data_IF_067647751763
#
_entry.id   IF_067647751763
#
_cell.length_a   1.000
_cell.length_b   1.000
_cell.length_c   1.000
_cell.angle_alpha   90.00
_cell.angle_beta   90.00
_cell.angle_gamma   90.00
#
_symmetry.space_group_name_H-M   'P 1'
#
loop_
_entity.id
_entity.type
_entity.pdbx_description
1 polymer ?
#
# COMPACT_ATOMS: atom_id res chain seq x y z
N UNK A 1 -38.81 34.82 -35.52
CA UNK A 1 -37.58 33.71 -36.04
C UNK A 1 -36.80 34.05 -34.87
N UNK A 2 -36.43 33.74 -33.81
CA UNK A 2 -35.00 33.73 -32.97
C UNK A 2 -33.89 32.69 -33.60
N UNK A 3 -33.20 32.99 -33.84
CA UNK A 3 -31.48 32.26 -34.36
C UNK A 3 -30.95 31.41 -32.99
N UNK A 4 -30.31 30.64 -33.05
CA UNK A 4 -29.83 29.77 -32.34
C UNK A 4 -28.61 30.46 -32.18
N UNK A 5 -28.63 30.15 -30.43
CA UNK A 5 -27.23 30.82 -29.43
C UNK A 5 -26.41 29.04 -29.61
N UNK A 6 -25.13 29.37 -29.85
CA UNK A 6 -23.92 28.37 -30.12
C UNK A 6 -24.03 28.47 -28.87
N UNK A 7 -23.70 27.75 -27.93
CA UNK A 7 -23.25 27.29 -26.60
C UNK A 7 -21.39 27.12 -26.37
N UNK A 8 -20.84 27.51 -26.66
CA UNK A 8 -19.21 26.86 -26.65
C UNK A 8 -19.19 26.52 -25.28
N UNK A 9 -18.78 24.86 -25.39
CA UNK A 9 -18.21 24.15 -24.17
C UNK A 9 -16.97 24.60 -23.86
N UNK A 10 -16.39 25.77 -23.21
CA UNK A 10 -14.91 25.15 -22.69
C UNK A 10 -14.60 24.12 -22.08
N UNK A 11 -13.87 23.48 -22.64
CA UNK A 11 -13.12 22.34 -22.08
C UNK A 11 -12.41 22.72 -21.19
N UNK A 12 -12.00 23.25 -19.71
CA UNK A 12 -10.66 23.23 -18.57
C UNK A 12 -10.16 22.12 -18.67
N UNK A 13 -8.70 21.74 -19.43
CA UNK A 13 -8.06 21.18 -19.48
C UNK A 13 -7.06 21.74 -17.64
N UNK A 14 -7.29 20.36 -17.34
CA UNK A 14 -6.90 20.99 -15.45
C UNK A 14 -5.44 19.88 -16.16
N UNK A 15 -4.61 20.93 -15.78
CA UNK A 15 -2.85 20.68 -15.86
C UNK A 15 -2.66 20.61 -14.75
N UNK A 16 -2.74 19.37 -14.10
CA UNK A 16 -2.58 18.57 -12.87
C UNK A 16 -0.80 18.47 -12.74
N UNK A 17 -0.29 20.30 -12.00
CA UNK A 17 0.74 20.48 -11.62
C UNK A 17 1.47 19.56 -10.97
N UNK A 18 2.18 18.77 -11.24
CA UNK A 18 2.88 17.53 -10.56
C UNK A 18 4.24 18.53 -9.54
N UNK A 19 3.70 18.78 -8.42
CA UNK A 19 4.99 19.41 -7.60
C UNK A 19 6.04 17.98 -8.03
N UNK A 20 7.50 18.86 -7.91
CA UNK A 20 8.45 17.72 -8.34
C UNK A 20 8.91 17.58 -6.64
N UNK A 21 9.09 16.33 -7.10
CA UNK A 21 9.66 15.47 -6.05
C UNK A 21 10.30 16.00 -4.91
N UNK A 22 10.19 16.25 -3.42
CA UNK A 22 11.54 16.95 -2.70
C UNK A 22 13.12 15.97 -2.80
N UNK A 23 14.16 16.78 -2.70
CA UNK A 23 15.10 16.40 -2.67
C UNK A 23 15.39 15.68 -1.84
N UNK A 24 16.45 14.98 -1.54
CA UNK A 24 17.03 14.22 -0.06
C UNK A 24 18.19 15.18 0.36
N UNK A 25 17.63 14.82 1.40
CA UNK A 25 18.20 15.95 2.94
C UNK A 25 19.51 15.55 3.28
N UNK A 26 20.84 15.89 2.62
CA UNK A 26 22.20 15.14 2.68
C UNK A 26 22.55 15.36 4.65
N UNK A 27 21.86 16.59 4.54
CA UNK A 27 21.96 17.80 6.06
C UNK A 27 21.63 16.93 7.25
N UNK A 28 20.94 15.84 7.30
CA UNK A 28 20.19 15.22 8.42
C UNK A 28 21.05 14.18 8.69
N UNK A 29 21.77 14.36 10.27
CA UNK A 29 21.96 13.28 10.47
C UNK A 29 21.27 11.89 10.59
N UNK A 30 21.78 11.10 10.23
CA UNK A 30 20.83 9.48 10.09
C UNK A 30 21.53 8.64 10.60
N UNK A 31 20.47 7.82 11.46
CA UNK A 31 21.19 6.43 11.88
C UNK A 31 21.41 5.29 10.82
N UNK A 32 22.41 4.57 11.74
CA UNK A 32 22.89 3.24 10.77
C UNK A 32 21.62 2.43 10.33
N UNK A 33 21.60 2.63 9.33
CA UNK A 33 20.68 1.26 8.42
C UNK A 33 21.63 -0.07 7.80
N UNK A 34 20.55 -0.94 7.16
CA UNK A 34 21.28 -2.19 6.54
C UNK A 34 20.02 -2.15 5.07
N UNK A 35 20.92 -3.04 4.50
CA UNK A 35 20.22 -3.44 2.95
C UNK A 35 18.75 -3.81 3.27
N UNK A 36 18.97 -4.79 4.55
CA UNK A 36 17.12 -5.68 5.47
C UNK A 36 16.41 -4.05 5.54
N UNK A 37 16.67 -3.59 6.35
CA UNK A 37 15.88 -2.31 5.91
C UNK A 37 15.17 -1.77 4.65
N UNK A 38 16.50 -1.76 3.88
CA UNK A 38 16.21 -1.18 2.31
C UNK A 38 14.82 -1.83 1.85
N UNK A 39 15.21 -3.08 1.80
CA UNK A 39 14.75 -4.09 1.41
C UNK A 39 13.06 -4.75 2.23
N UNK A 40 12.99 -4.37 3.16
CA UNK A 40 12.03 -4.01 3.73
C UNK A 40 10.92 -2.86 3.40
N UNK A 41 11.71 -1.66 3.80
CA UNK A 41 10.89 -0.69 3.16
C UNK A 41 10.48 -0.29 1.65
N UNK A 42 11.50 -1.17 0.66
CA UNK A 42 10.93 -1.41 -0.95
C UNK A 42 9.73 -2.17 -0.93
N UNK A 43 9.86 -3.48 -0.15
CA UNK A 43 8.92 -4.13 -0.55
C UNK A 43 7.53 -4.40 0.34
N UNK A 44 8.07 -2.86 1.48
CA UNK A 44 6.19 -2.81 1.88
C UNK A 44 5.25 -1.83 1.22
N UNK A 45 6.12 -0.67 0.50
CA UNK A 45 5.52 -0.16 -0.50
C UNK A 45 4.74 -0.75 -1.61
N UNK A 46 4.67 -1.68 -2.34
CA UNK A 46 3.88 -2.28 -4.04
C UNK A 46 2.74 -3.23 -2.67
N UNK A 47 3.09 -3.79 -1.10
CA UNK A 47 2.53 -4.87 -0.44
C UNK A 47 1.27 -3.38 -0.11
N UNK A 48 1.39 -2.60 0.57
CA UNK A 48 0.70 -1.48 0.80
C UNK A 48 0.20 -0.97 -0.45
N UNK A 49 0.57 -0.47 -1.63
CA UNK A 49 0.02 -0.12 -2.13
C UNK A 49 -1.11 -1.38 -3.05
N UNK A 50 -1.33 -2.23 -2.95
CA UNK A 50 -2.40 -3.58 -3.36
C UNK A 50 -3.41 -3.46 -2.10
N UNK A 51 -2.98 -3.11 -0.84
CA UNK A 51 -4.15 -2.88 -0.04
C UNK A 51 -4.81 -1.92 -0.14
N UNK A 52 -4.33 -0.70 -0.70
CA UNK A 52 -5.10 0.47 -0.48
C UNK A 52 -5.75 0.24 -2.01
N UNK A 53 -5.25 -0.34 -2.79
CA UNK A 53 -6.09 -0.45 -4.24
C UNK A 53 -7.42 -1.52 -4.18
N UNK A 54 -7.23 -2.27 -3.59
CA UNK A 54 -8.42 -3.28 -2.94
C UNK A 54 -9.37 -2.52 -2.30
N UNK A 55 -9.14 -1.97 -1.10
CA UNK A 55 -9.84 -1.53 -0.07
C UNK A 55 -10.80 -0.69 -0.66
N UNK A 56 -10.36 0.58 -1.68
CA UNK A 56 -10.74 1.50 -2.33
C UNK A 56 -11.72 1.12 -3.58
N UNK A 57 -12.16 0.00 -3.82
CA UNK A 57 -13.42 -0.75 -4.60
C UNK A 57 -14.25 -0.72 -3.58
N UNK A 58 -14.18 -0.70 -2.16
CA UNK A 58 -15.44 -1.44 -1.23
C UNK A 58 -16.71 -0.63 -1.22
N UNK A 59 -16.80 0.82 -1.59
CA UNK A 59 -18.04 1.64 -2.10
C UNK A 59 -19.21 1.32 -3.66
N UNK A 60 -17.82 0.80 -4.40
CA UNK A 60 -18.56 0.54 -5.95
C UNK A 60 -18.70 -0.89 -5.93
N UNK A 61 -18.21 -1.76 -4.76
CA UNK A 61 -18.66 -3.23 -4.90
C UNK A 61 -19.22 -3.33 -4.04
N UNK A 62 -20.09 -2.34 -3.27
CA UNK A 62 -21.06 -2.38 -2.65
C UNK A 62 -20.90 -3.23 -1.03
N UNK A 63 -19.72 -2.61 -0.42
CA UNK A 63 -19.66 -3.38 0.97
C UNK A 63 -20.36 -3.16 1.86
N UNK A 64 -20.76 -4.14 2.90
CA UNK A 64 -21.52 -3.48 4.08
C UNK A 64 -20.83 -2.76 5.11
N UNK A 65 -21.64 -1.28 5.15
CA UNK A 65 -21.46 -0.14 6.39
C UNK A 65 -20.29 -0.49 7.40
N UNK A 66 -20.14 -1.59 8.02
CA UNK A 66 -18.93 -1.91 8.95
C UNK A 66 -17.53 -1.96 8.08
N UNK A 67 -17.73 -2.88 6.91
CA UNK A 67 -16.68 -2.82 6.31
C UNK A 67 -15.96 -1.85 5.46
N UNK A 68 -16.87 -0.57 4.73
CA UNK A 68 -16.29 0.41 4.16
C UNK A 68 -15.72 1.41 5.24
N UNK A 69 -16.32 1.20 6.67
CA UNK A 69 -15.41 2.00 7.80
C UNK A 69 -13.67 1.12 8.08
N UNK A 70 -14.06 0.01 7.75
CA UNK A 70 -12.42 -0.31 7.87
C UNK A 70 -12.05 0.04 6.62
N UNK A 71 -12.34 -0.02 5.63
CA UNK A 71 -11.87 -0.20 4.20
C UNK A 71 -10.83 1.34 4.05
N UNK A 72 -11.94 2.67 4.65
CA UNK A 72 -11.26 4.20 4.42
C UNK A 72 -10.26 4.03 5.43
N UNK A 73 -10.53 3.59 6.82
CA UNK A 73 -9.42 3.60 8.00
C UNK A 73 -8.48 2.99 7.39
N UNK A 74 -7.93 2.12 6.69
CA UNK A 74 -6.60 1.16 6.00
C UNK A 74 -6.12 1.97 4.91
N UNK A 75 -7.44 2.58 4.04
CA UNK A 75 -6.49 3.51 3.03
C UNK A 75 -6.05 4.77 3.36
N UNK A 76 -6.19 4.98 4.58
CA UNK A 76 -5.61 6.59 4.79
C UNK A 76 -4.31 6.18 5.90
N UNK A 77 -4.21 5.07 6.49
CA UNK A 77 -3.34 4.67 6.93
C UNK A 77 -1.87 3.97 6.41
N UNK A 78 -2.70 3.23 5.31
CA UNK A 78 -1.21 2.20 4.62
C UNK A 78 -0.81 3.44 3.43
N UNK A 79 -1.66 4.66 3.20
CA UNK A 79 -0.73 5.82 2.04
C UNK A 79 -0.24 6.35 3.15
N UNK A 80 -0.61 6.85 4.54
CA UNK A 80 0.58 7.58 5.22
C UNK A 80 1.86 6.64 5.38
N UNK A 81 1.89 5.70 5.91
CA UNK A 81 2.93 4.40 5.88
C UNK A 81 3.77 3.98 4.66
N UNK A 82 3.34 4.19 3.21
CA UNK A 82 3.72 4.53 2.00
C UNK A 82 4.56 5.61 1.75
N UNK A 83 3.91 6.84 2.30
CA UNK A 83 4.44 8.67 2.30
C UNK A 83 5.86 8.19 2.75
N UNK A 84 5.52 8.11 4.33
CA UNK A 84 6.78 7.58 5.15
C UNK A 84 7.93 6.67 4.41
N UNK A 85 7.80 5.69 4.13
CA UNK A 85 8.61 4.71 3.50
C UNK A 85 9.48 5.32 2.24
N UNK A 86 8.39 5.78 1.69
CA UNK A 86 9.33 6.95 0.57
C UNK A 86 10.22 7.99 0.80
N UNK A 87 9.99 8.83 1.74
CA UNK A 87 10.76 9.73 1.98
C UNK A 87 11.65 8.90 3.20
N UNK A 88 11.59 8.24 3.58
CA UNK A 88 13.12 7.58 3.94
C UNK A 88 13.80 6.90 3.29
N UNK A 89 13.00 6.44 2.59
CA UNK A 89 14.54 5.61 1.20
C UNK A 89 15.00 6.82 0.28
N UNK A 90 13.72 7.99 0.05
CA UNK A 90 14.21 9.04 -0.47
C UNK A 90 15.76 10.08 0.07
N UNK A 91 15.10 9.90 1.24
CA UNK A 91 16.33 10.82 2.20
C UNK A 91 18.16 10.17 2.37
N UNK A 92 17.96 8.73 2.08
CA UNK A 92 19.15 7.99 2.32
C UNK A 92 19.57 8.11 0.90
N UNK A 93 18.61 8.11 -0.37
CA UNK A 93 19.58 8.30 -1.82
C UNK A 93 19.31 6.67 -2.60
N UNK A 94 18.66 5.90 -1.67
CA UNK A 94 17.95 4.55 -2.28
C UNK A 94 16.79 4.68 -3.05
N UNK A 95 16.43 3.78 -4.03
CA UNK A 95 15.67 3.22 -4.74
C UNK A 95 14.00 3.60 -4.18
N UNK A 96 13.28 4.58 -4.75
CA UNK A 96 11.99 5.08 -4.16
C UNK A 96 10.89 3.87 -5.40
N UNK A 97 10.32 2.96 -5.01
CA UNK A 97 9.08 2.68 -5.76
C UNK A 97 7.69 3.65 -5.62
N UNK A 98 7.02 3.89 -6.93
CA UNK A 98 5.98 3.78 -7.33
C UNK A 98 4.97 4.07 -5.52
N UNK A 99 4.11 5.19 -5.74
CA UNK A 99 3.25 5.40 -4.73
C UNK A 99 2.15 3.71 -4.73
N UNK A 100 1.70 3.92 -6.38
CA UNK A 100 0.88 3.08 -6.49
C UNK A 100 1.64 1.66 -7.33
N UNK A 101 2.68 1.39 -6.89
CA UNK A 101 2.96 0.24 -7.38
C UNK A 101 2.61 -0.77 -6.45
N UNK A 102 2.24 -1.88 -7.70
CA UNK A 102 1.10 -3.47 -6.58
C UNK A 102 2.40 -4.49 -7.21
N UNK A 103 3.74 -4.59 -7.70
CA UNK A 103 4.44 -5.34 -7.43
C UNK A 103 5.75 -4.94 -6.78
N UNK A 104 6.37 -5.80 -6.63
CA UNK A 104 8.02 -5.47 -5.75
C UNK A 104 9.14 -5.51 -7.53
N UNK A 105 9.57 -4.94 -8.24
CA UNK A 105 10.08 -5.05 -8.94
C UNK A 105 11.92 -5.43 -8.19
N UNK A 106 12.42 -6.50 -8.60
CA UNK A 106 13.55 -7.10 -7.98
C UNK A 106 14.43 -7.28 -9.65
N UNK A 107 15.67 -6.88 -9.94
CA UNK A 107 16.60 -7.18 -11.00
C UNK A 107 17.46 -8.11 -10.49
N UNK A 108 16.94 -9.56 -10.87
CA UNK A 108 17.77 -10.56 -10.90
C UNK A 108 19.18 -11.03 -12.37
N UNK A 109 20.17 -11.04 -12.27
CA UNK A 109 20.63 -12.22 -12.97
C UNK A 109 20.67 -10.66 -14.46
N UNK A 110 20.49 -9.30 -13.99
CA UNK A 110 19.93 -8.20 -14.63
C UNK A 110 18.89 -8.00 -15.55
N UNK A 111 17.82 -9.00 -15.33
CA UNK A 111 16.41 -9.28 -15.44
C UNK A 111 15.89 -8.57 -14.99
N UNK A 112 14.92 -7.53 -15.31
CA UNK A 112 14.03 -7.64 -14.06
C UNK A 112 12.40 -8.29 -13.97
N UNK A 113 12.33 -8.27 -13.12
CA UNK A 113 11.11 -9.80 -12.30
C UNK A 113 9.86 -8.89 -11.67
N UNK A 114 9.04 -9.06 -11.89
CA UNK A 114 7.89 -8.51 -10.89
C UNK A 114 7.74 -9.88 -10.07
N UNK A 115 7.27 -9.18 -8.88
CA UNK A 115 7.27 -10.49 -7.42
C UNK A 115 6.27 -9.76 -6.63
N UNK A 116 5.60 -11.04 -6.15
CA UNK A 116 4.66 -10.61 -5.33
C UNK A 116 5.54 -10.78 -3.69
N UNK A 117 4.90 -10.00 -2.85
CA UNK A 117 5.09 -9.82 -1.46
C UNK A 117 4.33 -11.29 -0.70
N UNK A 118 4.76 -11.50 0.75
CA UNK A 118 4.20 -12.58 1.19
C UNK A 118 2.71 -11.60 1.35
N UNK A 119 1.94 -12.65 1.37
CA UNK A 119 0.21 -12.66 1.15
C UNK A 119 -0.31 -11.81 -0.11
N UNK A 120 0.54 -10.45 -0.77
CA UNK A 120 -0.16 -10.32 -1.87
C UNK A 120 -1.14 -11.55 -3.08
N UNK A 121 -2.11 -10.71 -3.65
CA UNK A 121 -2.49 -11.20 -4.19
C UNK A 121 -2.47 -11.24 -5.82
N UNK A 122 -2.68 -12.68 -5.89
CA UNK A 122 -2.36 -12.50 -7.56
C UNK A 122 -3.61 -11.85 -8.29
N UNK A 123 -3.03 -11.93 -9.55
CA UNK A 123 -3.92 -11.42 -10.39
C UNK A 123 -5.23 -12.22 -11.08
N UNK A 124 -5.11 -13.51 -10.57
CA UNK A 124 -6.62 -14.07 -10.47
C UNK A 124 -7.30 -13.86 -9.73
N UNK A 125 -6.47 -14.08 -8.22
CA UNK A 125 -7.46 -13.32 -6.98
C UNK A 125 -7.53 -11.76 -6.92
N UNK A 126 -6.94 -11.40 -7.75
CA UNK A 126 -7.78 -9.78 -8.14
C UNK A 126 -8.98 -9.62 -8.80
N UNK A 127 -8.65 -10.46 -10.19
CA UNK A 127 -9.99 -10.65 -11.22
C UNK A 127 -11.43 -11.18 -10.04
N UNK A 128 -10.92 -12.06 -9.48
CA UNK A 128 -12.02 -12.84 -8.74
C UNK A 128 -12.78 -11.47 -8.04
N UNK A 129 -11.86 -11.05 -7.17
CA UNK A 129 -12.39 -9.51 -6.57
C UNK A 129 -13.45 -8.70 -6.76
N UNK A 130 -12.54 -7.94 -7.90
CA UNK A 130 -13.08 -7.13 -8.78
C UNK A 130 -14.61 -7.84 -9.32
N UNK A 131 -14.67 -8.91 -9.65
CA UNK A 131 -16.36 -9.37 -10.65
C UNK A 131 -17.23 -9.43 -9.26
N UNK A 132 -16.89 -9.84 -7.56
CA UNK A 132 -17.64 -9.58 -6.82
C UNK A 132 -18.48 -8.61 -6.55
N UNK A 133 -19.27 -8.43 -6.01
CA UNK A 133 -20.27 -7.43 -5.19
C UNK A 133 -20.90 -7.66 -4.30
N UNK A 134 -21.07 -7.37 -2.93
CA UNK A 134 -21.91 -6.85 -2.02
C UNK A 134 -21.80 -8.13 -1.09
N UNK A 135 -22.63 -8.73 -0.53
CA UNK A 135 -22.06 -10.46 0.92
C UNK A 135 -20.86 -11.22 0.35
N UNK A 136 -21.26 -10.96 -1.13
CA UNK A 136 -19.74 -11.92 -2.01
C UNK A 136 -18.36 -11.03 -1.91
N UNK A 137 -18.72 -9.94 -2.46
CA UNK A 137 -17.48 -8.86 -2.31
C UNK A 137 -16.54 -9.39 -0.71
N UNK A 138 -17.33 -8.45 0.37
CA UNK A 138 -17.52 -8.75 1.77
C UNK A 138 -16.60 -9.99 1.79
N UNK A 139 -17.40 -11.19 1.97
CA UNK A 139 -16.17 -12.10 2.13
C UNK A 139 -15.00 -12.40 1.14
N UNK A 140 -14.87 -12.00 0.19
CA UNK A 140 -13.56 -12.53 -0.67
C UNK A 140 -12.78 -11.28 0.17
N UNK A 141 -12.90 -10.12 0.32
CA UNK A 141 -12.37 -9.08 0.32
C UNK A 141 -11.69 -9.08 2.05
N UNK A 142 -12.34 -9.73 3.19
CA UNK A 142 -12.20 -10.31 4.24
C UNK A 142 -11.15 -11.43 4.12
N UNK A 143 -11.52 -12.07 3.54
CA UNK A 143 -10.93 -13.57 3.55
C UNK A 143 -9.01 -13.12 2.84
N UNK A 144 -9.19 -11.98 1.79
CA UNK A 144 -8.21 -12.07 1.00
C UNK A 144 -7.14 -11.00 1.81
N UNK A 145 -7.57 -9.95 2.32
CA UNK A 145 -7.06 -8.98 3.11
C UNK A 145 -6.56 -10.14 4.62
N UNK A 146 -7.42 -10.56 5.10
CA UNK A 146 -6.76 -11.11 6.75
C UNK A 146 -4.96 -11.69 5.47
N UNK A 147 -5.21 -12.79 5.00
CA UNK A 147 -4.00 -13.46 4.22
C UNK A 147 -2.70 -12.19 4.08
N UNK A 148 -3.47 -11.30 3.56
CA UNK A 148 -2.49 -9.86 3.06
C UNK A 148 -1.71 -9.48 4.33
N UNK A 149 -2.41 -9.20 5.36
CA UNK A 149 -1.93 -8.81 6.48
C UNK A 149 -1.35 -9.95 7.34
N UNK A 150 -1.35 -11.08 7.27
CA UNK A 150 -0.48 -12.09 7.38
C UNK A 150 0.60 -11.80 6.87
N UNK A 151 0.84 -11.89 5.54
CA UNK A 151 2.29 -11.94 4.90
C UNK A 151 3.13 -10.38 5.12
N UNK A 152 2.35 -9.41 5.91
CA UNK A 152 2.63 -8.00 6.19
C UNK A 152 3.19 -8.56 7.63
N UNK A 153 2.84 -9.50 8.21
CA UNK A 153 3.90 -9.40 9.62
C UNK A 153 4.51 -10.66 9.47
N UNK A 154 4.51 -11.42 8.29
CA UNK A 154 5.88 -12.33 7.78
C UNK A 154 6.87 -11.18 7.48
N UNK A 155 6.64 -10.00 6.88
CA UNK A 155 8.06 -9.42 6.06
C UNK A 155 8.42 -8.41 7.15
N UNK A 156 7.58 -8.26 8.51
CA UNK A 156 8.30 -7.22 9.67
C UNK A 156 8.62 -8.58 10.27
N UNK A 157 8.44 -9.58 10.88
CA UNK A 157 9.17 -10.87 11.46
C UNK A 157 10.28 -11.51 10.68
N UNK A 158 10.10 -11.24 9.57
CA UNK A 158 11.99 -11.52 8.44
C UNK A 158 12.99 -10.12 9.04
N UNK A 159 12.24 -9.23 9.13
CA UNK A 159 13.02 -8.21 8.78
C UNK A 159 13.75 -7.93 10.58
N UNK A 160 12.58 -8.61 11.82
CA UNK A 160 13.72 -8.37 13.42
C UNK A 160 14.53 -9.48 13.16
N UNK A 161 14.70 -10.74 12.30
CA UNK A 161 15.39 -11.38 12.30
C UNK A 161 17.00 -11.32 11.12
N UNK A 162 16.94 -10.05 10.50
CA UNK A 162 17.69 -9.73 9.72
C UNK A 162 18.97 -8.75 10.36
N UNK A 163 20.08 -9.58 10.18
CA UNK A 163 21.50 -8.86 10.72
C UNK A 163 21.87 -7.82 10.73
N UNK A 164 21.81 -6.75 11.35
CA UNK A 164 22.04 -5.26 11.29
C UNK A 164 21.10 -4.73 11.01
N UNK A 165 19.80 -4.81 10.86
CA UNK A 165 18.30 -4.18 10.45
C UNK A 165 18.46 -3.29 11.85
N UNK A 166 17.39 -2.76 11.99
CA UNK A 166 16.19 -1.67 12.62
C UNK A 166 17.13 -0.95 14.04
N UNK A 167 18.46 -0.41 13.49
CA UNK A 167 19.33 0.75 14.00
C UNK A 167 18.81 2.00 13.82
N UNK A 168 17.97 1.87 12.63
CA UNK A 168 17.40 3.51 12.65
C UNK A 168 16.01 3.17 13.00
N UNK A 169 15.63 4.23 13.86
CA UNK A 169 14.58 4.42 14.97
C UNK A 169 13.04 4.65 14.21
N UNK A 170 13.40 5.21 12.80
CA UNK A 170 12.10 5.75 12.28
C UNK A 170 11.76 3.96 11.63
N UNK A 171 12.76 3.01 11.12
CA UNK A 171 12.73 1.68 10.71
C UNK A 171 11.92 0.76 12.09
N UNK A 172 12.36 0.97 13.17
CA UNK A 172 11.90 0.29 14.41
C UNK A 172 10.76 -0.12 14.36
N UNK A 173 10.35 1.80 14.67
CA UNK A 173 8.62 1.90 14.92
C UNK A 173 8.09 1.52 14.10
N UNK A 174 8.21 2.48 12.82
CA UNK A 174 7.31 1.64 11.91
C UNK A 174 6.74 0.19 11.36
N UNK A 175 7.98 -0.24 11.76
CA UNK A 175 7.83 -1.84 11.50
C UNK A 175 6.77 -2.55 12.94
N UNK A 176 6.96 -2.06 14.19
CA UNK A 176 6.41 -2.27 15.44
C UNK A 176 4.74 -2.07 14.89
N UNK A 177 4.38 -0.89 14.41
CA UNK A 177 3.45 0.14 14.50
C UNK A 177 2.42 -1.23 13.60
N UNK A 178 3.44 -1.35 12.19
CA UNK A 178 2.74 -2.12 11.13
C UNK A 178 2.58 -3.41 11.89
N UNK A 179 2.85 -4.34 12.70
CA UNK A 179 2.52 -5.41 13.37
C UNK A 179 1.45 -5.26 13.91
N UNK A 180 1.73 -4.12 15.11
CA UNK A 180 0.17 -4.27 15.91
C UNK A 180 -0.73 -3.72 15.29
N UNK A 181 -0.84 -2.50 14.34
CA UNK A 181 -2.40 -2.65 13.61
C UNK A 181 -2.54 -3.56 12.52
N UNK A 182 -1.81 -4.30 11.90
CA UNK A 182 -2.14 -5.15 11.30
C UNK A 182 -2.40 -6.78 11.80
N UNK A 183 -2.29 -6.81 12.77
CA UNK A 183 -2.47 -7.86 14.09
C UNK A 183 -4.04 -7.54 14.47
N UNK A 184 -4.69 -5.89 14.83
CA UNK A 184 -6.11 -5.86 15.31
C UNK A 184 -6.66 -5.92 13.84
N UNK A 185 -6.01 -5.13 12.90
CA UNK A 185 -6.92 -5.14 12.04
C UNK A 185 -7.35 -6.99 10.99
N UNK A 186 -6.80 -7.55 11.45
CA UNK A 186 -6.72 -9.11 11.29
C UNK A 186 -8.06 -9.63 12.34
N UNK A 187 -8.01 -9.26 13.72
CA UNK A 187 -9.05 -9.87 14.79
C UNK A 187 -10.15 -9.48 14.16
N UNK A 188 -10.05 -7.57 13.82
CA UNK A 188 -11.19 -7.01 13.16
C UNK A 188 -12.07 -7.92 12.26
N UNK A 189 -11.14 -8.13 11.37
CA UNK A 189 -12.15 -8.87 9.88
C UNK A 189 -12.64 -10.37 9.99
N UNK A 190 -11.45 -11.06 11.16
CA UNK A 190 -11.65 -12.27 11.44
C UNK A 190 -13.49 -12.43 12.36
N UNK A 191 -13.55 -10.96 13.16
CA UNK A 191 -15.01 -10.93 13.88
C UNK A 191 -16.05 -10.64 12.61
N UNK A 192 -16.01 -9.94 12.01
CA UNK A 192 -16.29 -9.86 10.74
C UNK A 192 -16.84 -10.96 9.70
N UNK A 193 -16.09 -11.32 9.49
CA UNK A 193 -16.48 -12.79 8.50
C UNK A 193 -17.04 -13.90 8.97
N UNK A 194 -17.12 -13.63 10.24
CA UNK A 194 -17.50 -14.95 11.32
C UNK A 194 -19.43 -14.55 11.66
N UNK A 195 -19.41 -13.54 11.01
CA UNK A 195 -21.04 -12.97 10.89
C UNK A 195 -21.71 -12.97 9.64
#
# INVERSE_FOLDING_TARGET
MPGPILLLALAALAIGSQQPEPKARPDLVRQPYSDGDVDFMTGMIPHHAQAVLIAGWAESHGARPELLVLCERMVVGQRDEIAFMRNWLRDRGETVPAANATHHRMKMNGVEHDMLMPGMLTPEQLAELDKARGPAWDRLFLTFMIGHHEGAITMVDELFKSFGALQDDDVYTLASDIHADQTIEIERMRKMLSR
#
